data_IF_809979181029
#
_entry.id   IF_809979181029
#
_cell.length_a   1.000
_cell.length_b   1.000
_cell.length_c   1.000
_cell.angle_alpha   90.00
_cell.angle_beta   90.00
_cell.angle_gamma   90.00
#
_symmetry.space_group_name_H-M   'P 1'
#
loop_
_entity.id
_entity.type
_entity.pdbx_description
1 polymer ?
#
# COMPACT_ATOMS: atom_id res chain seq x y z
N UNK A 1 -42.51 -64.76 36.41
CA UNK A 1 -42.48 -64.67 38.11
C UNK A 1 -41.03 -64.61 38.86
N UNK A 2 -40.25 -66.04 39.02
CA UNK A 2 -39.33 -65.97 39.42
C UNK A 2 -38.16 -65.07 39.30
N UNK A 3 -37.71 -64.72 38.01
CA UNK A 3 -36.51 -63.75 38.13
C UNK A 3 -37.23 -62.19 38.68
N UNK A 4 -38.34 -61.94 39.37
CA UNK A 4 -38.80 -60.72 39.59
C UNK A 4 -38.80 -61.06 41.32
N UNK A 5 -39.46 -62.19 41.33
CA UNK A 5 -39.07 -62.53 43.15
C UNK A 5 -37.35 -62.32 43.92
N UNK A 6 -37.03 -63.21 42.68
CA UNK A 6 -35.21 -63.26 42.87
C UNK A 6 -34.85 -61.94 42.96
N UNK A 7 -35.28 -60.79 42.14
CA UNK A 7 -34.40 -59.16 42.27
C UNK A 7 -35.43 -58.71 43.52
N UNK A 8 -36.50 -58.74 43.36
CA UNK A 8 -36.66 -58.43 45.44
C UNK A 8 -36.26 -58.87 46.25
N UNK A 9 -35.81 -60.41 46.16
CA UNK A 9 -35.30 -61.07 47.36
C UNK A 9 -33.97 -60.66 47.39
N UNK A 10 -33.17 -60.21 46.40
CA UNK A 10 -31.54 -59.83 46.28
C UNK A 10 -32.05 -57.99 47.19
N UNK A 11 -33.00 -57.18 47.00
CA UNK A 11 -33.01 -55.91 47.18
C UNK A 11 -33.20 -56.19 48.89
N UNK A 12 -34.36 -56.41 49.69
CA UNK A 12 -34.53 -57.34 50.54
C UNK A 12 -33.35 -57.57 51.59
N UNK A 13 -32.43 -58.95 50.75
CA UNK A 13 -31.02 -59.18 51.77
C UNK A 13 -29.88 -57.65 51.24
N UNK A 14 -30.01 -57.34 50.43
CA UNK A 14 -29.06 -55.71 50.59
C UNK A 14 -29.55 -54.93 51.78
N UNK A 15 -31.20 -54.69 51.66
CA UNK A 15 -31.33 -53.98 53.00
C UNK A 15 -31.34 -53.99 54.27
N UNK A 16 -31.63 -55.59 54.26
CA UNK A 16 -31.51 -55.95 55.65
C UNK A 16 -29.66 -56.69 56.06
N UNK A 17 -29.21 -55.90 55.12
CA UNK A 17 -27.63 -56.25 55.95
C UNK A 17 -27.31 -54.52 56.05
N UNK A 18 -27.64 -53.57 55.58
CA UNK A 18 -28.01 -52.29 56.54
C UNK A 18 -28.30 -52.17 57.48
N UNK A 19 -29.85 -52.57 57.95
CA UNK A 19 -30.98 -52.10 58.77
C UNK A 19 -31.00 -53.80 59.83
N UNK A 20 -30.43 -54.43 59.36
CA UNK A 20 -31.06 -55.91 60.10
C UNK A 20 -32.03 -56.91 59.87
N UNK A 21 -32.41 -58.05 59.40
CA UNK A 21 -33.70 -58.44 59.26
C UNK A 21 -34.66 -58.55 60.71
N UNK A 22 -36.05 -58.11 60.25
CA UNK A 22 -37.10 -58.00 60.88
C UNK A 22 -37.49 -59.33 61.08
N UNK A 23 -37.84 -59.40 63.07
CA UNK A 23 -38.33 -60.51 63.30
C UNK A 23 -39.85 -61.15 63.04
N UNK A 24 -40.24 -62.59 63.07
CA UNK A 24 -41.13 -62.61 62.23
C UNK A 24 -42.71 -61.62 63.21
N UNK A 25 -42.72 -61.30 64.62
CA UNK A 25 -43.58 -60.92 65.20
C UNK A 25 -43.32 -59.52 64.32
N UNK A 26 -42.44 -58.71 63.75
CA UNK A 26 -42.97 -57.79 63.04
C UNK A 26 -43.17 -57.80 61.65
N UNK A 27 -43.04 -59.04 60.82
CA UNK A 27 -43.31 -59.88 59.47
C UNK A 27 -44.60 -59.56 59.70
N UNK A 28 -45.56 -60.23 60.76
CA UNK A 28 -46.79 -60.66 60.99
C UNK A 28 -47.34 -59.42 61.19
N UNK A 29 -46.88 -58.10 62.02
CA UNK A 29 -47.81 -56.88 61.97
C UNK A 29 -47.38 -56.18 60.85
N UNK A 30 -46.83 -56.17 60.10
CA UNK A 30 -46.78 -55.10 59.01
C UNK A 30 -47.84 -55.99 57.84
N UNK A 31 -47.62 -57.22 57.90
CA UNK A 31 -48.97 -58.21 56.70
C UNK A 31 -50.28 -57.84 57.28
N UNK A 32 -50.30 -57.80 59.15
CA UNK A 32 -51.94 -57.31 59.22
C UNK A 32 -52.29 -55.65 59.35
N UNK A 33 -51.46 -55.00 58.71
CA UNK A 33 -51.46 -53.54 58.72
C UNK A 33 -51.89 -53.33 57.52
N UNK A 34 -50.87 -53.87 55.94
CA UNK A 34 -50.88 -53.88 54.71
C UNK A 34 -52.16 -54.48 54.66
N UNK A 35 -52.56 -55.76 54.91
CA UNK A 35 -54.06 -56.31 55.23
C UNK A 35 -55.70 -55.43 54.78
N UNK A 36 -55.22 -54.54 56.35
CA UNK A 36 -56.49 -53.66 56.88
C UNK A 36 -56.43 -52.57 56.08
N UNK A 37 -55.18 -51.75 55.49
CA UNK A 37 -55.54 -51.10 54.45
C UNK A 37 -55.71 -50.93 53.03
N UNK A 38 -55.56 -52.07 52.33
CA UNK A 38 -56.57 -52.75 51.28
C UNK A 38 -57.87 -52.62 51.50
N UNK A 39 -57.96 -53.29 52.59
CA UNK A 39 -59.84 -53.70 53.15
C UNK A 39 -60.41 -52.27 53.01
N UNK A 40 -59.84 -51.19 53.78
CA UNK A 40 -60.55 -49.69 53.20
C UNK A 40 -60.21 -49.44 51.99
N UNK A 41 -59.51 -49.06 51.39
CA UNK A 41 -59.64 -48.86 49.85
C UNK A 41 -60.21 -49.30 49.29
N UNK A 42 -60.24 -50.82 49.69
CA UNK A 42 -61.77 -51.77 48.49
C UNK A 42 -63.11 -51.23 49.15
N UNK A 43 -63.37 -50.66 49.87
CA UNK A 43 -64.61 -49.94 49.83
C UNK A 43 -64.64 -48.68 49.83
N UNK A 44 -64.05 -47.74 48.75
CA UNK A 44 -64.25 -46.36 48.67
C UNK A 44 -65.05 -46.62 47.03
N UNK A 45 -65.40 -45.30 46.70
CA UNK A 45 -65.81 -45.02 45.52
C UNK A 45 -64.89 -45.21 44.41
N UNK A 46 -64.97 -45.25 43.21
CA UNK A 46 -64.03 -45.04 42.23
C UNK A 46 -63.56 -44.20 41.59
N UNK A 47 -63.87 -42.98 42.00
CA UNK A 47 -63.40 -41.43 41.86
C UNK A 47 -63.06 -41.27 43.29
N UNK A 48 -62.77 -41.54 44.55
CA UNK A 48 -61.78 -41.70 45.53
C UNK A 48 -60.77 -42.43 45.68
N UNK A 49 -61.24 -43.59 44.83
CA UNK A 49 -60.03 -44.53 45.04
C UNK A 49 -59.09 -43.91 44.13
N UNK A 50 -59.17 -43.10 43.14
CA UNK A 50 -58.65 -42.41 41.73
C UNK A 50 -57.64 -41.48 42.65
N UNK A 51 -58.55 -40.59 43.38
CA UNK A 51 -57.71 -39.43 44.16
C UNK A 51 -57.02 -39.95 45.20
N UNK A 52 -57.59 -41.12 46.20
CA UNK A 52 -55.92 -41.31 46.75
C UNK A 52 -55.33 -41.96 46.19
N UNK A 53 -54.53 -42.24 45.10
CA UNK A 53 -54.15 -42.96 44.03
C UNK A 53 -53.32 -41.53 43.59
N UNK A 54 -53.94 -40.12 43.13
CA UNK A 54 -53.49 -38.82 42.91
C UNK A 54 -52.76 -38.71 44.28
N UNK A 55 -52.79 -38.76 45.26
CA UNK A 55 -52.50 -38.16 46.47
C UNK A 55 -51.63 -39.08 46.93
N UNK A 56 -51.38 -40.32 46.72
CA UNK A 56 -50.10 -41.07 47.30
C UNK A 56 -49.12 -40.94 46.35
N UNK A 57 -49.51 -40.64 45.16
CA UNK A 57 -48.33 -40.20 43.69
C UNK A 57 -47.70 -38.92 43.19
N UNK A 58 -48.55 -38.09 44.44
CA UNK A 58 -48.00 -36.29 44.00
C UNK A 58 -49.07 -35.77 42.91
N UNK A 59 -49.54 -36.33 42.32
CA UNK A 59 -50.77 -36.27 41.19
C UNK A 59 -51.96 -34.82 41.54
N UNK A 60 -51.90 -34.22 40.90
CA UNK A 60 -53.26 -33.35 41.12
C UNK A 60 -54.65 -34.02 41.02
N UNK A 61 -55.56 -33.72 41.88
CA UNK A 61 -56.89 -34.27 42.30
C UNK A 61 -57.89 -33.28 41.44
N UNK A 62 -59.01 -34.10 41.36
CA UNK A 62 -59.84 -33.45 40.61
C UNK A 62 -60.84 -31.73 40.37
N UNK A 63 -60.70 -31.51 42.03
CA UNK A 63 -61.00 -30.46 42.38
C UNK A 63 -59.73 -29.49 42.20
N UNK A 64 -58.35 -29.85 42.27
CA UNK A 64 -57.34 -28.71 42.25
C UNK A 64 -57.40 -28.08 40.99
N UNK A 65 -57.43 -28.71 39.84
CA UNK A 65 -57.98 -28.53 38.31
C UNK A 65 -58.58 -27.23 38.12
N UNK A 66 -59.61 -27.63 38.25
CA UNK A 66 -60.68 -26.37 38.33
C UNK A 66 -60.93 -24.92 38.86
N UNK A 67 -60.07 -24.73 39.92
CA UNK A 67 -59.21 -23.84 40.64
C UNK A 67 -58.31 -23.28 40.14
N UNK A 68 -57.35 -23.72 39.89
CA UNK A 68 -56.31 -23.09 39.43
C UNK A 68 -55.80 -22.07 38.01
N UNK A 69 -57.08 -23.25 37.15
CA UNK A 69 -57.54 -22.13 35.65
C UNK A 69 -58.16 -21.16 36.07
N UNK A 70 -59.29 -20.84 37.23
CA UNK A 70 -59.80 -19.89 37.31
C UNK A 70 -59.11 -18.62 37.63
N UNK A 71 -58.03 -19.30 38.82
CA UNK A 71 -56.71 -18.49 39.06
C UNK A 71 -55.65 -17.91 37.92
N UNK A 72 -55.54 -18.75 37.19
CA UNK A 72 -54.86 -18.43 36.11
C UNK A 72 -55.31 -17.07 34.78
N UNK A 73 -56.60 -17.48 35.07
CA UNK A 73 -57.49 -17.08 33.88
C UNK A 73 -57.47 -15.57 34.44
N UNK A 74 -57.86 -15.08 35.93
CA UNK A 74 -57.65 -14.00 36.56
C UNK A 74 -56.16 -13.17 36.67
N UNK A 75 -55.25 -14.24 36.63
CA UNK A 75 -53.98 -13.89 36.99
C UNK A 75 -53.49 -12.65 35.27
N UNK A 76 -53.77 -13.89 34.63
CA UNK A 76 -53.45 -13.38 33.24
C UNK A 76 -54.23 -12.24 32.59
N UNK A 77 -55.20 -11.68 32.86
CA UNK A 77 -56.26 -10.52 32.34
C UNK A 77 -55.27 -9.54 33.17
N UNK A 78 -55.37 -9.39 34.47
CA UNK A 78 -54.79 -8.67 35.21
C UNK A 78 -53.22 -8.17 34.71
N UNK A 79 -52.82 -9.22 34.52
CA UNK A 79 -51.07 -8.67 33.68
C UNK A 79 -51.39 -8.18 32.41
N UNK A 80 -52.13 -8.43 31.55
CA UNK A 80 -52.67 -7.78 30.63
C UNK A 80 -53.20 -6.40 30.72
N UNK A 81 -53.31 -6.05 31.66
CA UNK A 81 -54.32 -4.60 31.76
C UNK A 81 -53.08 -3.89 32.32
N UNK A 82 -52.13 -4.53 33.28
CA UNK A 82 -51.25 -3.90 34.18
C UNK A 82 -49.80 -3.19 33.11
N UNK A 83 -50.11 -4.02 31.78
CA UNK A 83 -48.89 -4.01 30.49
C UNK A 83 -49.71 -2.62 30.04
N UNK A 84 -50.84 -1.91 29.94
CA UNK A 84 -51.05 -1.06 28.85
C UNK A 84 -51.19 -2.14 27.63
N UNK A 85 -51.89 -3.23 27.43
CA UNK A 85 -52.44 -3.55 26.67
C UNK A 85 -53.23 -3.00 25.85
N UNK A 86 -53.19 -3.03 24.61
CA UNK A 86 -54.51 -2.55 23.67
C UNK A 86 -55.55 -3.02 24.00
N UNK A 87 -56.63 -2.23 24.27
CA UNK A 87 -58.36 -2.60 24.40
C UNK A 87 -58.57 -4.05 23.59
N UNK A 88 -58.01 -3.49 21.90
CA UNK A 88 -58.75 -4.96 21.10
C UNK A 88 -58.17 -6.31 21.83
N UNK A 89 -56.71 -6.20 22.45
CA UNK A 89 -56.21 -7.66 23.03
C UNK A 89 -56.83 -7.85 24.19
N UNK A 90 -57.29 -7.13 25.20
CA UNK A 90 -58.46 -7.45 26.30
C UNK A 90 -59.82 -7.83 26.05
N UNK A 91 -60.41 -7.11 25.19
CA UNK A 91 -61.57 -7.62 24.09
C UNK A 91 -61.48 -9.21 23.53
N UNK A 92 -60.61 -9.26 22.71
CA UNK A 92 -60.24 -10.53 21.98
C UNK A 92 -60.08 -11.73 23.00
N UNK A 93 -59.38 -11.57 24.46
CA UNK A 93 -59.37 -12.25 25.43
C UNK A 93 -60.11 -12.80 26.30
N UNK A 94 -60.81 -11.71 26.51
CA UNK A 94 -62.41 -11.52 26.97
C UNK A 94 -63.24 -12.77 26.14
N UNK A 95 -63.39 -12.18 24.81
CA UNK A 95 -64.16 -13.39 23.65
C UNK A 95 -63.91 -14.83 23.41
N UNK A 96 -62.46 -14.67 23.74
CA UNK A 96 -61.93 -16.35 23.84
C UNK A 96 -62.70 -17.06 25.03
N UNK A 97 -63.18 -16.53 25.95
CA UNK A 97 -63.13 -16.81 27.44
C UNK A 97 -64.67 -17.55 27.21
N UNK A 98 -65.59 -16.40 26.91
CA UNK A 98 -67.07 -16.88 26.38
C UNK A 98 -67.36 -17.92 25.36
N UNK A 99 -66.22 -17.89 24.72
CA UNK A 99 -65.89 -18.72 23.20
C UNK A 99 -66.18 -20.32 23.68
N UNK A 100 -67.61 -21.04 23.51
CA UNK A 100 -67.56 -22.62 24.03
C UNK A 100 -67.06 -23.52 22.74
N UNK A 101 -65.73 -23.14 22.64
CA UNK A 101 -65.05 -23.96 21.68
C UNK A 101 -63.81 -25.14 22.04
N UNK A 102 -63.31 -26.15 21.62
CA UNK A 102 -62.74 -27.13 21.90
C UNK A 102 -61.04 -26.81 22.35
N UNK A 103 -60.81 -27.30 22.86
CA UNK A 103 -58.94 -26.88 23.96
C UNK A 103 -57.52 -26.81 22.73
N UNK A 104 -58.05 -26.87 21.73
CA UNK A 104 -57.02 -27.22 20.76
C UNK A 104 -56.95 -26.06 19.66
N UNK A 105 -57.32 -24.81 19.73
CA UNK A 105 -57.32 -23.10 19.70
C UNK A 105 -56.42 -22.75 20.42
N UNK A 106 -56.50 -22.51 21.63
CA UNK A 106 -55.67 -21.75 22.78
C UNK A 106 -54.02 -22.26 23.00
N UNK A 107 -54.23 -23.04 22.52
CA UNK A 107 -52.62 -23.72 22.28
C UNK A 107 -51.77 -23.33 20.79
N UNK A 108 -52.83 -23.34 20.15
CA UNK A 108 -52.31 -22.27 18.91
C UNK A 108 -52.11 -21.29 18.67
N UNK A 109 -53.01 -20.06 19.38
CA UNK A 109 -53.08 -18.61 20.01
C UNK A 109 -51.64 -18.19 20.82
N UNK A 110 -51.97 -19.50 22.36
CA UNK A 110 -50.50 -19.27 22.93
C UNK A 110 -49.49 -19.39 22.18
N UNK A 111 -49.16 -20.33 20.95
CA UNK A 111 -48.10 -20.70 20.29
C UNK A 111 -47.41 -19.26 19.44
N UNK A 112 -48.72 -18.25 18.60
CA UNK A 112 -48.96 -17.85 18.24
C UNK A 112 -48.12 -15.84 19.16
N UNK A 113 -48.73 -15.99 20.04
CA UNK A 113 -48.53 -15.05 21.09
C UNK A 113 -46.96 -15.30 21.27
N UNK A 114 -46.31 -16.28 21.89
CA UNK A 114 -44.75 -16.65 22.05
C UNK A 114 -43.90 -15.99 20.76
N UNK A 115 -44.52 -16.40 19.81
CA UNK A 115 -43.95 -16.15 18.53
C UNK A 115 -43.78 -14.54 18.03
N UNK A 116 -44.85 -14.01 18.21
CA UNK A 116 -44.59 -12.38 18.40
C UNK A 116 -44.07 -11.56 19.80
N UNK A 117 -44.05 -12.09 20.78
CA UNK A 117 -43.19 -11.79 21.99
C UNK A 117 -41.94 -12.18 21.06
N UNK A 118 -41.27 -13.24 20.89
CA UNK A 118 -40.02 -12.99 20.51
C UNK A 118 -40.05 -12.97 19.39
N UNK A 119 -40.54 -12.43 18.57
CA UNK A 119 -40.00 -11.52 17.49
C UNK A 119 -39.93 -9.70 17.91
N UNK A 120 -40.85 -9.84 18.63
CA UNK A 120 -40.80 -8.15 19.45
C UNK A 120 -39.44 -8.05 20.40
N UNK A 121 -38.95 -9.10 21.38
CA UNK A 121 -37.94 -9.65 22.05
C UNK A 121 -36.75 -8.92 21.13
N UNK A 122 -36.64 -10.11 19.73
CA UNK A 122 -35.47 -9.62 18.57
C UNK A 122 -35.93 -8.35 18.23
N UNK A 123 -36.38 -8.05 17.42
CA UNK A 123 -36.53 -6.36 17.55
C UNK A 123 -35.68 -5.44 18.38
N UNK A 124 -36.38 -5.59 19.71
CA UNK A 124 -35.77 -4.96 20.73
C UNK A 124 -34.37 -4.95 20.57
N UNK A 125 -33.45 -6.01 20.40
CA UNK A 125 -32.23 -6.21 20.45
C UNK A 125 -31.91 -5.65 19.10
N UNK A 126 -32.12 -5.60 18.37
CA UNK A 126 -31.47 -4.76 16.68
C UNK A 126 -31.72 -3.57 16.83
N UNK A 127 -32.86 -3.04 17.21
CA UNK A 127 -33.03 -1.47 18.05
C UNK A 127 -31.89 -1.31 19.01
N UNK A 128 -31.86 -1.95 20.14
CA UNK A 128 -31.12 -1.70 21.34
C UNK A 128 -29.55 -1.90 20.85
N UNK A 129 -29.01 -2.57 19.90
CA UNK A 129 -27.93 -2.34 19.61
C UNK A 129 -27.50 -1.25 18.49
N UNK A 130 -28.11 -0.96 17.81
CA UNK A 130 -27.87 0.57 17.15
C UNK A 130 -27.83 1.68 18.00
N UNK A 131 -28.99 1.81 19.09
CA UNK A 131 -28.94 2.85 19.93
C UNK A 131 -27.49 2.65 21.13
N UNK A 132 -26.94 1.36 21.33
CA UNK A 132 -26.52 1.01 21.60
C UNK A 132 -24.50 1.22 21.15
N UNK A 133 -24.79 1.56 19.29
CA UNK A 133 -23.62 1.89 18.73
C UNK A 133 -23.95 3.18 18.69
N UNK A 134 -24.95 4.16 18.79
CA UNK A 134 -25.14 5.31 18.64
C UNK A 134 -24.31 6.60 19.96
N UNK A 135 -24.76 5.11 21.35
CA UNK A 135 -24.25 5.89 22.68
C UNK A 135 -22.74 5.70 22.12
N UNK A 136 -22.58 4.50 22.25
CA UNK A 136 -21.20 4.35 22.00
C UNK A 136 -20.04 5.01 21.05
N UNK A 137 -20.65 5.76 20.19
CA UNK A 137 -19.84 6.53 19.00
C UNK A 137 -19.96 7.86 19.73
N UNK A 138 -21.04 8.85 20.28
CA UNK A 138 -20.63 9.68 20.55
C UNK A 138 -20.00 9.50 22.43
N UNK A 139 -20.02 8.63 23.00
CA UNK A 139 -19.38 8.63 24.66
C UNK A 139 -18.15 8.26 24.32
N UNK A 140 -17.62 7.36 23.03
CA UNK A 140 -16.09 6.64 22.48
C UNK A 140 -16.10 6.52 21.43
N UNK A 141 -16.07 8.03 20.94
CA UNK A 141 -15.31 7.71 19.43
C UNK A 141 -14.81 7.48 19.09
N UNK A 142 -14.13 6.46 17.76
CA UNK A 142 -12.61 5.89 17.63
C UNK A 142 -11.66 6.65 17.32
N UNK A 143 -10.30 6.52 17.91
CA UNK A 143 -9.41 7.53 17.51
C UNK A 143 -8.44 6.44 16.71
N UNK A 144 -7.67 7.35 15.61
CA UNK A 144 -7.05 7.40 14.65
C UNK A 144 -5.89 6.71 15.37
N UNK A 145 -5.16 5.56 14.82
CA UNK A 145 -4.38 4.69 15.38
C UNK A 145 -2.71 5.96 15.24
N UNK A 146 -1.36 5.74 15.90
CA UNK A 146 -0.57 6.84 15.67
C UNK A 146 -0.28 7.10 14.16
N UNK A 147 -0.22 6.42 13.05
CA UNK A 147 0.02 6.56 12.18
C UNK A 147 -0.41 7.65 11.08
N UNK A 148 -1.88 7.72 11.28
CA UNK A 148 -2.99 8.41 10.93
C UNK A 148 -3.23 9.50 11.55
N UNK A 149 -3.40 9.54 12.78
CA UNK A 149 -2.98 10.95 13.70
C UNK A 149 -1.96 11.50 13.31
N UNK A 150 -0.68 11.14 12.75
CA UNK A 150 0.03 11.57 12.47
C UNK A 150 0.02 12.94 10.86
N UNK A 151 -0.15 11.92 10.31
CA UNK A 151 -0.84 12.34 8.57
C UNK A 151 -2.07 13.30 9.21
N UNK A 152 -2.87 13.09 9.91
CA UNK A 152 -3.97 13.93 9.76
C UNK A 152 -3.29 15.63 10.47
N UNK A 153 -1.88 15.45 11.29
CA UNK A 153 -1.31 16.46 11.66
C UNK A 153 -0.91 17.54 10.88
N UNK A 154 0.16 16.35 9.58
CA UNK A 154 0.56 16.65 8.72
C UNK A 154 0.31 17.61 7.44
N UNK A 155 -1.16 17.03 6.88
CA UNK A 155 -2.19 16.94 5.92
C UNK A 155 -3.29 17.78 6.11
N UNK A 156 -3.86 17.41 7.12
CA UNK A 156 -5.20 18.65 7.57
C UNK A 156 -5.06 19.45 9.03
N UNK A 157 -3.85 19.94 8.88
CA UNK A 157 -4.09 20.97 10.42
C UNK A 157 -4.46 20.43 11.63
N UNK A 158 -4.17 18.86 12.18
CA UNK A 158 -5.27 18.95 13.52
C UNK A 158 -4.00 19.16 14.47
N UNK A 159 -4.25 19.85 15.74
CA UNK A 159 -3.00 20.44 16.76
C UNK A 159 -2.79 18.90 17.32
N UNK A 160 -0.99 19.26 17.70
CA UNK A 160 -0.48 18.47 18.09
C UNK A 160 -1.22 17.87 19.69
N UNK A 161 -1.99 18.60 20.13
CA UNK A 161 -2.28 18.51 21.52
C UNK A 161 -3.34 17.32 21.46
N UNK A 162 -3.78 17.59 20.44
CA UNK A 162 -5.59 16.70 20.21
C UNK A 162 -5.07 15.48 19.45
N UNK A 163 -3.96 15.48 18.71
CA UNK A 163 -3.28 13.85 18.72
C UNK A 163 -2.90 13.06 19.87
N UNK A 164 -2.12 13.82 20.62
CA UNK A 164 -1.14 13.26 21.84
C UNK A 164 -2.90 13.29 22.79
N UNK A 165 -3.71 13.63 23.24
CA UNK A 165 -4.93 13.64 24.17
C UNK A 165 -5.32 12.11 23.49
N UNK A 166 -6.08 12.06 21.97
CA UNK A 166 -6.31 10.38 21.52
C UNK A 166 -5.37 9.45 21.94
N UNK A 167 -3.96 9.65 21.43
CA UNK A 167 -3.11 8.46 21.24
C UNK A 167 -3.01 8.41 22.92
N UNK A 168 -3.17 8.96 23.84
CA UNK A 168 -3.46 8.87 24.78
C UNK A 168 -4.57 8.20 25.59
N UNK A 169 -5.40 8.18 24.82
CA UNK A 169 -6.51 7.55 25.54
C UNK A 169 -6.73 6.13 25.15
N UNK A 170 -5.59 5.50 23.80
CA UNK A 170 -5.22 4.51 23.43
C UNK A 170 -3.85 3.45 24.26
N UNK A 171 -3.73 4.18 25.33
CA UNK A 171 -2.83 4.02 25.68
C UNK A 171 -1.21 3.97 25.16
N UNK A 172 -1.25 4.86 24.42
CA UNK A 172 0.25 5.01 23.88
C UNK A 172 0.89 5.38 24.95
N UNK A 173 2.39 5.94 24.95
CA UNK A 173 3.57 6.15 25.96
C UNK A 173 3.89 7.54 24.75
N UNK A 174 4.36 8.54 25.55
CA UNK A 174 4.94 9.71 25.03
C UNK A 174 5.73 9.36 23.84
N UNK A 175 6.47 8.60 24.11
CA UNK A 175 7.84 8.16 23.70
C UNK A 175 7.57 7.40 22.05
N UNK A 176 6.74 6.53 22.13
CA UNK A 176 6.18 5.67 21.18
C UNK A 176 5.30 6.37 20.18
N UNK A 177 4.25 7.86 20.19
CA UNK A 177 4.30 8.72 19.87
C UNK A 177 5.17 9.22 19.41
N UNK A 178 5.98 10.13 19.95
CA UNK A 178 7.03 10.60 19.14
C UNK A 178 7.53 9.68 18.30
N UNK A 179 7.95 8.67 18.14
CA UNK A 179 8.68 7.90 16.89
C UNK A 179 7.75 7.35 16.17
N UNK A 180 5.99 7.38 16.20
CA UNK A 180 5.40 7.52 15.24
C UNK A 180 5.34 8.87 13.92
N UNK A 181 5.55 9.59 15.35
CA UNK A 181 5.66 11.25 14.55
C UNK A 181 6.87 11.03 13.23
N UNK A 182 8.03 10.81 13.48
CA UNK A 182 9.13 10.84 13.36
C UNK A 182 8.83 9.40 11.51
N UNK A 183 8.08 8.59 11.59
CA UNK A 183 7.82 7.85 11.00
C UNK A 183 6.80 8.00 10.02
N UNK A 184 6.21 9.38 10.02
CA UNK A 184 5.31 9.90 9.64
C UNK A 184 5.56 11.26 8.60
N UNK A 185 6.69 11.44 9.14
CA UNK A 185 7.37 12.94 8.57
C UNK A 185 7.94 12.30 7.29
N UNK A 186 8.01 13.45 5.89
CA UNK A 186 8.58 12.50 5.07
C UNK A 186 10.15 12.71 5.14
N UNK A 187 10.58 11.72 4.66
CA UNK A 187 11.83 11.90 4.10
C UNK A 187 12.56 12.92 2.93
N UNK A 188 14.00 13.79 3.48
CA UNK A 188 14.24 14.42 1.76
C UNK A 188 14.62 13.16 1.30
N UNK A 189 14.35 13.18 0.02
CA UNK A 189 14.26 12.03 -0.92
C UNK A 189 15.78 12.04 -1.44
N UNK A 190 16.66 10.22 -2.08
CA UNK A 190 17.43 9.63 -2.01
C UNK A 190 18.60 11.12 -2.90
N UNK A 191 17.73 11.98 -4.25
CA UNK A 191 18.57 12.36 -5.22
C UNK A 191 18.87 13.91 -4.48
N UNK A 192 18.02 14.28 -3.50
CA UNK A 192 18.40 15.57 -3.32
C UNK A 192 19.35 15.36 -1.94
N UNK A 193 19.62 14.68 -1.24
CA UNK A 193 20.39 13.90 0.13
C UNK A 193 21.51 13.99 -0.57
N UNK A 194 21.98 13.49 -2.26
CA UNK A 194 22.81 13.14 -3.05
C UNK A 194 23.65 14.94 -3.44
N UNK A 195 22.67 16.05 -3.90
CA UNK A 195 22.61 17.14 -4.14
C UNK A 195 23.38 17.93 -3.10
N UNK A 196 22.68 17.67 -2.13
CA UNK A 196 23.35 18.23 -0.95
C UNK A 196 24.53 18.09 -0.76
N UNK A 197 25.09 16.88 -0.26
CA UNK A 197 26.30 16.29 -0.01
C UNK A 197 27.47 16.75 -1.07
N UNK A 198 26.60 16.76 -2.48
CA UNK A 198 27.46 17.48 -3.19
C UNK A 198 27.76 19.11 -3.45
N UNK A 199 26.87 19.80 -2.85
CA UNK A 199 27.31 21.05 -2.44
C UNK A 199 27.41 21.13 -0.99
N UNK A 200 27.81 20.71 -0.52
CA UNK A 200 28.78 20.87 1.16
C UNK A 200 27.74 21.05 1.88
N UNK A 201 26.46 21.50 1.75
CA UNK A 201 25.45 21.78 2.55
C UNK A 201 24.89 20.56 3.90
N UNK A 202 25.42 18.92 3.13
CA UNK A 202 25.68 17.65 4.23
C UNK A 202 27.31 17.72 4.33
N UNK A 203 27.08 17.30 5.46
CA UNK A 203 28.96 16.59 5.86
C UNK A 203 28.67 14.92 5.43
N UNK A 204 30.04 14.32 5.46
CA UNK A 204 29.44 12.96 5.44
C UNK A 204 28.49 12.13 6.27
N UNK A 205 28.42 12.67 7.16
CA UNK A 205 27.94 11.42 8.67
C UNK A 205 26.18 12.03 8.17
N UNK A 206 25.98 13.17 8.14
CA UNK A 206 24.79 13.80 7.79
C UNK A 206 24.31 12.99 6.19
N UNK A 207 24.81 13.08 5.34
CA UNK A 207 24.60 12.35 4.11
C UNK A 207 24.19 10.41 4.44
N UNK A 208 25.17 9.91 5.33
CA UNK A 208 25.26 8.65 5.26
C UNK A 208 23.81 8.26 6.30
N UNK A 209 23.72 9.14 7.06
CA UNK A 209 22.55 9.22 8.19
C UNK A 209 21.16 9.59 7.59
N UNK A 210 21.45 10.12 6.62
CA UNK A 210 20.38 10.62 6.24
C UNK A 210 19.78 8.75 4.47
N UNK A 211 20.97 8.78 4.05
CA UNK A 211 20.71 7.30 3.57
C UNK A 211 20.08 5.91 4.51
N UNK A 212 20.94 5.96 5.51
CA UNK A 212 20.43 4.79 6.59
C UNK A 212 18.87 5.07 6.61
N UNK A 213 18.39 6.63 6.96
CA UNK A 213 17.15 6.74 7.37
C UNK A 213 16.07 5.87 6.35
N UNK A 214 16.82 6.13 5.13
CA UNK A 214 16.10 5.50 4.12
C UNK A 214 16.11 3.79 3.60
N UNK A 215 16.62 3.26 4.68
CA UNK A 215 17.52 1.53 5.22
C UNK A 215 18.54 1.24 4.12
N UNK A 216 19.17 2.07 3.79
CA UNK A 216 20.50 2.05 3.07
C UNK A 216 21.46 0.79 4.06
N UNK A 217 22.09 0.14 3.60
CA UNK A 217 23.27 -0.74 4.06
C UNK A 217 24.21 0.17 4.47
N UNK A 218 25.29 0.27 5.37
CA UNK A 218 26.68 1.04 5.55
C UNK A 218 27.30 0.68 4.28
N UNK A 219 27.07 -0.59 4.07
CA UNK A 219 28.24 -0.74 2.27
C UNK A 219 27.14 -0.01 1.27
N UNK A 220 25.98 -0.11 1.41
CA UNK A 220 25.14 0.71 0.51
C UNK A 220 25.44 2.23 0.30
N UNK A 221 25.46 2.53 1.73
CA UNK A 221 26.15 4.23 1.74
C UNK A 221 27.27 4.45 1.21
N UNK A 222 28.21 3.88 1.49
CA UNK A 222 29.83 3.95 0.84
C UNK A 222 29.51 4.27 -0.44
N UNK A 223 28.66 3.01 -0.95
CA UNK A 223 28.50 2.90 -2.73
C UNK A 223 27.82 4.50 -3.55
N UNK A 224 27.01 4.96 -2.75
CA UNK A 224 26.23 5.94 -3.36
C UNK A 224 27.02 7.11 -2.73
N UNK A 225 28.07 6.90 -2.17
CA UNK A 225 29.00 8.00 -1.86
C UNK A 225 29.94 8.12 -2.54
N UNK A 226 30.38 6.96 -3.36
CA UNK A 226 31.59 6.88 -4.50
C UNK A 226 30.36 6.89 -5.71
N UNK A 227 28.95 6.60 -6.02
CA UNK A 227 28.67 6.99 -7.00
C UNK A 227 27.99 8.64 -7.26
N UNK A 228 27.49 9.27 -6.42
CA UNK A 228 27.96 10.83 -5.86
C UNK A 228 29.08 11.60 -6.70
N UNK A 229 30.01 11.30 -6.79
CA UNK A 229 31.37 11.48 -7.69
C UNK A 229 30.77 11.16 -9.29
N UNK A 230 30.56 12.17 -10.30
CA UNK A 230 29.99 12.15 -10.93
C UNK A 230 30.97 11.88 -12.73
N UNK A 231 31.12 10.99 -13.18
CA UNK A 231 31.47 10.70 -14.27
C UNK A 231 30.74 11.71 -15.74
N UNK A 232 31.71 12.12 -16.79
CA UNK A 232 31.18 12.78 -17.30
C UNK A 232 31.07 11.95 -18.75
N UNK A 233 29.54 12.52 -19.09
CA UNK A 233 28.75 11.53 -20.07
C UNK A 233 29.77 10.97 -21.35
N UNK A 234 28.73 10.31 -22.16
CA UNK A 234 30.27 9.44 -23.77
C UNK A 234 30.44 11.01 -24.65
N UNK A 235 29.35 11.81 -24.67
CA UNK A 235 30.04 12.65 -25.91
C UNK A 235 31.20 13.98 -25.30
N UNK A 236 31.03 14.11 -24.12
CA UNK A 236 32.13 14.50 -23.76
C UNK A 236 33.37 13.89 -23.16
N UNK A 237 33.20 12.52 -22.99
CA UNK A 237 34.36 11.69 -23.18
C UNK A 237 34.92 11.67 -24.64
N UNK A 238 34.14 11.63 -25.52
CA UNK A 238 34.46 11.31 -26.67
C UNK A 238 35.12 13.30 -27.11
N UNK A 239 34.65 14.55 -27.22
CA UNK A 239 35.19 15.55 -27.06
C UNK A 239 36.56 15.69 -26.18
N UNK A 240 36.88 15.16 -25.42
CA UNK A 240 37.73 14.95 -24.63
C UNK A 240 39.08 14.07 -25.37
N UNK A 241 38.69 13.26 -25.88
CA UNK A 241 39.26 12.63 -27.00
C UNK A 241 39.76 13.40 -28.10
N UNK A 242 38.87 14.03 -28.57
CA UNK A 242 39.18 14.76 -30.29
C UNK A 242 39.89 15.95 -29.60
N UNK A 243 39.77 16.70 -28.45
CA UNK A 243 40.46 17.93 -28.16
C UNK A 243 41.77 17.43 -27.32
N UNK A 244 42.26 16.27 -27.62
CA UNK A 244 43.11 15.76 -26.94
C UNK A 244 43.75 16.18 -25.83
N UNK A 245 42.60 16.17 -24.96
CA UNK A 245 42.69 16.63 -23.62
C UNK A 245 43.75 15.28 -22.28
N UNK A 246 43.53 14.27 -23.31
CA UNK A 246 44.46 13.35 -22.39
C UNK A 246 45.79 13.26 -22.96
N UNK A 247 45.94 13.86 -23.77
CA UNK A 247 48.07 13.73 -24.30
C UNK A 247 48.48 14.39 -23.06
N UNK A 248 49.81 13.99 -22.69
CA UNK A 248 50.15 14.32 -21.96
C UNK A 248 51.54 15.89 -22.13
N UNK A 249 51.46 15.86 -23.48
CA UNK A 249 52.95 16.61 -24.26
C UNK A 249 51.65 18.05 -24.21
N UNK A 250 50.41 18.15 -24.48
CA UNK A 250 49.76 19.52 -24.65
C UNK A 250 49.02 19.65 -23.32
N UNK A 251 48.60 18.64 -22.55
CA UNK A 251 47.87 19.52 -21.15
C UNK A 251 48.30 20.75 -20.56
N UNK A 252 49.51 21.05 -20.23
CA UNK A 252 50.28 22.16 -19.87
C UNK A 252 49.84 23.22 -20.79
N UNK A 253 49.31 23.35 -21.51
CA UNK A 253 49.33 24.71 -22.56
C UNK A 253 47.27 24.63 -22.80
N UNK A 254 46.83 23.46 -22.71
CA UNK A 254 45.39 22.88 -22.71
C UNK A 254 44.89 23.58 -21.30
N UNK A 255 45.53 23.74 -20.57
CA UNK A 255 44.91 23.99 -19.30
C UNK A 255 45.26 25.98 -18.71
N UNK A 256 45.99 26.70 -19.60
CA UNK A 256 46.70 27.33 -19.64
C UNK A 256 45.89 28.78 -20.29
N UNK A 257 45.16 29.96 -20.16
CA UNK A 257 44.99 29.83 -18.38
C UNK A 257 44.48 29.02 -17.67
N UNK A 258 44.96 29.21 -16.13
CA UNK A 258 44.77 28.19 -15.05
C UNK A 258 42.59 28.23 -15.01
N UNK A 259 42.15 27.76 -14.93
CA UNK A 259 40.37 27.79 -14.55
C UNK A 259 40.84 28.59 -13.29
N UNK A 260 39.40 29.62 -13.51
CA UNK A 260 38.91 29.86 -11.99
C UNK A 260 38.88 29.01 -10.96
N UNK A 261 39.03 29.79 -9.59
CA UNK A 261 38.97 28.97 -8.67
C UNK A 261 37.42 28.62 -8.35
N UNK A 262 36.60 29.77 -8.67
CA UNK A 262 35.07 29.71 -8.63
C UNK A 262 34.51 28.24 -9.43
N UNK A 263 35.32 28.02 -10.89
CA UNK A 263 34.68 27.13 -11.61
C UNK A 263 35.16 25.57 -10.98
N UNK A 264 36.03 25.37 -10.49
CA UNK A 264 36.69 24.37 -9.83
C UNK A 264 35.14 24.51 -8.78
N UNK A 265 34.99 24.96 -7.64
CA UNK A 265 34.63 24.99 -6.73
C UNK A 265 32.81 24.88 -7.46
N UNK A 266 32.25 25.14 -8.46
CA UNK A 266 30.84 25.01 -9.49
C UNK A 266 31.19 23.44 -9.51
N UNK A 267 32.55 22.85 -10.30
CA UNK A 267 32.38 21.65 -10.44
C UNK A 267 32.32 20.29 -9.66
N UNK A 268 32.72 20.96 -8.71
CA UNK A 268 32.78 19.97 -7.09
C UNK A 268 31.18 19.87 -6.83
N UNK A 269 30.31 21.31 -6.79
CA UNK A 269 28.96 20.96 -6.82
C UNK A 269 28.37 20.11 -7.67
N UNK A 270 28.68 19.94 -8.85
CA UNK A 270 28.17 19.17 -9.64
C UNK A 270 28.33 17.72 -9.77
N UNK A 271 29.07 17.38 -8.12
CA UNK A 271 29.80 15.97 -8.48
C UNK A 271 30.83 15.61 -9.06
N UNK A 272 31.49 16.85 -9.93
CA UNK A 272 32.61 16.12 -10.57
C UNK A 272 34.44 16.41 -9.87
N UNK A 273 35.02 15.91 -9.89
CA UNK A 273 36.45 15.63 -9.06
C UNK A 273 37.05 16.19 -9.86
N UNK A 274 38.46 16.96 -9.35
CA UNK A 274 39.24 17.93 -9.85
C UNK A 274 39.97 17.67 -11.32
N UNK A 275 40.08 16.67 -11.60
CA UNK A 275 40.66 16.07 -12.65
C UNK A 275 40.05 16.36 -13.79
N UNK A 276 38.03 15.67 -13.93
CA UNK A 276 37.22 15.86 -14.68
C UNK A 276 36.91 17.44 -14.70
N UNK A 277 37.18 17.87 -13.98
CA UNK A 277 36.65 19.64 -14.04
C UNK A 277 38.23 20.07 -14.64
N UNK A 278 39.44 19.92 -14.97
CA UNK A 278 40.57 19.94 -15.22
C UNK A 278 39.94 19.63 -17.23
N UNK A 279 39.30 18.58 -17.31
CA UNK A 279 39.37 17.72 -18.67
C UNK A 279 38.02 18.92 -19.46
N UNK A 280 37.15 19.30 -18.87
CA UNK A 280 36.40 20.30 -19.54
C UNK A 280 36.86 21.62 -19.16
N UNK A 281 37.97 21.89 -18.93
CA UNK A 281 38.10 22.79 -19.07
C UNK A 281 39.48 22.96 -20.17
N UNK A 282 40.24 21.87 -20.17
CA UNK A 282 41.11 21.45 -21.50
C UNK A 282 40.24 21.50 -22.66
N UNK A 283 38.82 20.46 -22.53
CA UNK A 283 38.28 21.04 -23.82
C UNK A 283 37.76 22.67 -24.42
N UNK A 284 37.91 23.02 -23.65
CA UNK A 284 36.83 24.87 -23.94
C UNK A 284 37.77 25.02 -24.96
N UNK A 285 38.86 25.16 -25.52
CA UNK A 285 39.31 25.51 -26.54
C UNK A 285 38.40 25.55 -28.28
N UNK A 286 38.62 26.40 -28.60
CA UNK A 286 37.43 26.30 -30.21
C UNK A 286 38.70 25.91 -31.12
N UNK A 287 38.81 24.70 -31.55
CA UNK A 287 40.04 24.66 -32.85
C UNK A 287 39.40 25.57 -34.22
N UNK A 288 40.24 26.10 -35.09
CA UNK A 288 39.93 26.56 -36.25
C UNK A 288 39.11 26.04 -36.82
N UNK A 289 38.21 26.84 -37.66
CA UNK A 289 37.20 25.90 -38.93
C UNK A 289 38.07 25.82 -39.90
N UNK A 290 37.42 25.04 -40.66
CA UNK A 290 37.78 24.32 -41.55
C UNK A 290 38.54 25.34 -42.81
N UNK A 291 37.37 26.21 -42.65
CA UNK A 291 38.45 27.39 -43.89
C UNK A 291 39.26 28.22 -43.25
N UNK A 292 39.71 28.13 -41.95
CA UNK A 292 40.69 28.58 -41.47
C UNK A 292 42.08 27.77 -41.52
N UNK A 293 41.32 26.55 -41.68
CA UNK A 293 42.86 25.51 -41.56
C UNK A 293 42.95 25.65 -43.45
N UNK A 294 42.64 25.67 -44.53
CA UNK A 294 43.01 26.14 -45.53
C UNK A 294 43.80 27.55 -45.83
N UNK A 295 42.85 28.16 -45.16
CA UNK A 295 43.80 29.65 -45.23
C UNK A 295 45.02 29.39 -44.08
N UNK A 296 45.19 28.89 -43.20
CA UNK A 296 46.77 28.65 -43.06
C UNK A 296 47.54 27.40 -43.79
N UNK A 297 47.14 27.40 -44.58
CA UNK A 297 47.51 25.79 -45.48
C UNK A 297 48.03 26.66 -46.50
N UNK A 298 47.29 27.38 -47.15
CA UNK A 298 48.37 28.78 -48.01
C UNK A 298 48.90 29.29 -47.78
N UNK A 299 48.99 29.91 -46.70
CA UNK A 299 49.36 31.27 -46.35
C UNK A 299 50.42 30.80 -45.38
N UNK A 300 50.90 30.05 -44.48
CA UNK A 300 51.95 29.91 -43.68
C UNK A 300 52.61 28.14 -44.23
N UNK A 301 53.84 28.61 -44.85
CA UNK A 301 54.74 27.70 -45.34
C UNK A 301 54.86 26.67 -44.35
N UNK A 302 55.04 26.53 -43.08
CA UNK A 302 55.41 25.25 -42.12
C UNK A 302 54.29 24.75 -41.97
N UNK A 303 53.02 25.05 -42.32
CA UNK A 303 51.76 24.69 -41.89
C UNK A 303 51.38 23.29 -43.34
N UNK A 304 51.35 22.23 -42.86
CA UNK A 304 52.11 20.60 -43.96
C UNK A 304 50.57 20.49 -44.06
N UNK A 305 50.12 19.71 -44.91
CA UNK A 305 48.68 19.04 -45.66
C UNK A 305 48.81 17.75 -44.22
N UNK A 306 49.92 17.45 -43.95
CA UNK A 306 49.58 16.39 -42.71
C UNK A 306 48.97 17.09 -41.52
N UNK A 307 49.07 18.74 -41.07
CA UNK A 307 48.32 19.21 -40.05
C UNK A 307 47.10 19.37 -40.11
N UNK A 308 46.88 20.01 -42.01
CA UNK A 308 45.28 20.42 -42.26
C UNK A 308 44.82 18.92 -41.76
N UNK A 309 45.27 17.99 -42.33
CA UNK A 309 44.12 16.70 -42.22
C UNK A 309 44.60 16.16 -41.11
N UNK A 310 45.42 16.40 -40.21
CA UNK A 310 45.27 16.15 -38.73
C UNK A 310 44.28 16.95 -38.30
N UNK A 311 43.57 18.73 -38.46
CA UNK A 311 42.98 19.26 -37.96
C UNK A 311 41.57 18.90 -38.12
N UNK A 312 41.46 18.28 -39.69
CA UNK A 312 40.07 17.91 -40.10
C UNK A 312 39.83 16.84 -39.21
N UNK A 313 40.50 15.74 -38.91
CA UNK A 313 40.29 14.54 -38.43
C UNK A 313 39.32 15.24 -36.38
N UNK A 314 40.13 16.24 -36.25
CA UNK A 314 39.61 16.85 -35.19
C UNK A 314 38.50 17.82 -34.75
N UNK A 315 38.16 18.47 -36.22
CA UNK A 315 36.67 18.45 -36.88
C UNK A 315 35.61 17.94 -36.87
N UNK A 316 36.17 15.94 -36.15
CA UNK A 316 35.07 15.29 -37.04
C UNK A 316 34.93 15.12 -38.81
N UNK A 317 35.30 15.69 -39.55
CA UNK A 317 35.20 15.70 -41.10
C UNK A 317 35.95 13.76 -41.37
N UNK A 318 35.17 12.97 -41.64
CA UNK A 318 35.69 11.10 -42.12
C UNK A 318 36.87 11.34 -43.04
N UNK A 319 37.96 10.81 -42.42
CA UNK A 319 38.89 10.45 -43.38
C UNK A 319 38.97 10.47 -44.94
N UNK A 320 38.11 9.73 -45.26
CA UNK A 320 37.39 9.84 -46.51
C UNK A 320 36.95 11.02 -47.65
N UNK A 321 36.59 12.19 -46.78
CA UNK A 321 36.59 13.58 -47.37
C UNK A 321 37.64 14.35 -47.67
N UNK A 322 39.00 13.91 -46.88
CA UNK A 322 39.90 14.90 -46.59
C UNK A 322 40.44 14.94 -48.15
N UNK A 323 41.02 13.80 -48.91
CA UNK A 323 41.14 13.66 -50.67
C UNK A 323 40.09 14.45 -51.04
N UNK A 324 39.15 14.50 -50.89
CA UNK A 324 37.41 15.52 -51.92
C UNK A 324 37.78 16.82 -51.47
N UNK A 325 38.18 17.28 -50.41
CA UNK A 325 38.27 18.57 -49.58
C UNK A 325 40.02 19.39 -49.99
N UNK A 326 41.07 18.34 -50.06
CA UNK A 326 42.27 18.61 -50.79
C UNK A 326 42.65 18.90 -52.47
N UNK A 327 41.47 18.10 -52.70
CA UNK A 327 41.25 18.36 -54.65
C UNK A 327 40.70 19.56 -54.73
N UNK A 328 40.04 20.30 -54.15
CA UNK A 328 39.93 21.75 -53.99
C UNK A 328 40.08 22.85 -53.21
N UNK A 329 41.40 22.48 -52.84
CA UNK A 329 41.78 22.82 -51.96
C UNK A 329 42.63 24.50 -53.13
N UNK A 330 42.49 24.86 -54.12
CA UNK A 330 43.71 25.59 -54.81
C UNK A 330 42.39 26.32 -55.74
N UNK A 331 42.18 27.71 -55.95
CA UNK A 331 41.65 28.46 -56.32
C UNK A 331 41.71 27.96 -58.00
N UNK A 332 40.56 27.53 -58.66
CA UNK A 332 40.56 27.48 -60.21
C UNK A 332 40.72 28.33 -60.86
N UNK A 333 41.27 28.75 -61.82
CA UNK A 333 41.42 29.71 -62.75
C UNK A 333 40.05 30.07 -63.15
N UNK A 334 40.23 31.96 -63.11
CA UNK A 334 39.22 32.65 -63.17
C UNK A 334 39.01 32.23 -64.62
N UNK A 335 37.36 32.69 -64.98
CA UNK A 335 36.79 32.55 -66.37
C UNK A 335 37.95 33.80 -67.05
N UNK A 336 38.33 34.84 -66.61
CA UNK A 336 38.88 35.84 -67.46
C UNK A 336 40.54 35.41 -67.46
N UNK A 337 41.26 34.70 -66.78
CA UNK A 337 42.42 34.15 -66.69
C UNK A 337 42.19 33.04 -67.92
N UNK A 338 41.48 31.93 -67.72
CA UNK A 338 41.18 31.15 -68.48
C UNK A 338 40.88 31.46 -69.89
N UNK A 339 40.28 32.77 -70.24
CA UNK A 339 40.14 33.45 -71.94
C UNK A 339 41.30 34.15 -72.07
N UNK A 340 41.98 35.15 -71.36
CA UNK A 340 43.35 35.14 -71.45
C UNK A 340 44.92 33.81 -71.74
N UNK A 341 44.81 33.06 -70.97
CA UNK A 341 45.64 31.98 -70.81
C UNK A 341 45.39 31.25 -72.55
N UNK A 342 43.87 30.89 -73.09
CA UNK A 342 43.57 30.59 -74.40
C UNK A 342 44.09 31.60 -75.22
N UNK A 343 43.64 32.40 -75.31
CA UNK A 343 44.26 33.82 -76.23
C UNK A 343 45.88 33.81 -76.45
N UNK A 344 46.26 33.41 -75.49
CA UNK A 344 48.17 33.95 -75.60
C UNK A 344 48.91 32.07 -76.02
N UNK A 345 47.93 31.47 -76.05
CA UNK A 345 48.27 30.06 -76.22
C UNK A 345 48.55 29.31 -75.50
N UNK A 346 48.63 29.28 -73.93
CA UNK A 346 48.92 28.61 -72.61
C UNK A 346 47.64 27.48 -72.53
N UNK A 347 46.86 27.95 -72.51
CA UNK A 347 45.70 26.80 -73.05
C UNK A 347 45.14 26.86 -74.73
N UNK A 348 46.54 25.78 -75.11
CA UNK A 348 46.10 25.57 -77.03
C UNK A 348 45.00 25.00 -77.47
N UNK A 349 44.58 24.02 -76.35
CA UNK A 349 43.57 23.15 -77.29
C UNK A 349 41.54 22.93 -76.75
N UNK A 350 41.18 22.79 -77.36
CA UNK A 350 40.04 22.22 -76.24
C UNK A 350 39.76 21.33 -75.12
N UNK A 351 40.36 20.46 -74.91
CA UNK A 351 40.20 19.50 -74.01
C UNK A 351 41.03 20.42 -72.58
N UNK A 352 41.66 21.15 -72.57
CA UNK A 352 42.20 22.41 -71.90
C UNK A 352 41.23 22.97 -71.54
N UNK A 353 40.75 23.87 -72.39
CA UNK A 353 39.67 24.43 -72.44
C UNK A 353 38.50 24.39 -71.44
N UNK A 354 38.03 22.50 -71.63
CA UNK A 354 36.96 22.47 -70.72
C UNK A 354 36.95 21.56 -69.63
N UNK A 355 38.23 21.52 -69.67
CA UNK A 355 39.01 20.84 -67.74
C UNK A 355 38.95 22.04 -67.40
N UNK A 356 39.53 23.57 -67.98
CA UNK A 356 39.77 24.86 -66.82
C UNK A 356 38.07 24.99 -66.61
N UNK A 357 37.31 24.89 -67.11
CA UNK A 357 35.93 25.68 -67.13
C UNK A 357 35.15 24.65 -66.64
N UNK A 358 35.44 23.09 -66.41
CA UNK A 358 35.13 22.22 -65.81
C UNK A 358 35.09 22.42 -63.78
N UNK A 359 36.40 23.18 -63.77
CA UNK A 359 36.74 23.22 -62.53
C UNK A 359 36.64 24.23 -61.95
N UNK A 360 35.78 25.33 -62.40
CA UNK A 360 34.64 26.67 -62.11
C UNK A 360 33.14 26.06 -62.18
N UNK A 361 33.22 24.89 -62.65
CA UNK A 361 31.87 24.49 -62.36
C UNK A 361 30.76 24.23 -63.49
N UNK A 362 31.95 24.68 -64.82
CA UNK A 362 30.61 24.41 -65.98
C UNK A 362 30.62 23.65 -66.28
N UNK A 363 29.26 22.89 -67.19
CA UNK A 363 29.24 21.74 -67.78
C UNK A 363 27.93 21.30 -68.66
N UNK A 364 28.34 19.98 -69.38
CA UNK A 364 27.06 20.26 -70.48
C UNK A 364 26.72 21.54 -71.49
N UNK A 365 25.64 21.64 -71.82
CA UNK A 365 25.47 22.73 -72.76
C UNK A 365 26.30 23.74 -72.62
N UNK A 366 26.94 24.50 -71.33
CA UNK A 366 27.23 25.69 -71.19
C UNK A 366 28.92 25.58 -71.85
N UNK A 367 29.39 24.41 -71.23
CA UNK A 367 30.40 24.04 -71.73
C UNK A 367 30.92 24.14 -73.32
N UNK A 368 30.06 23.87 -74.00
CA UNK A 368 30.25 23.25 -75.25
C UNK A 368 29.67 24.52 -75.98
N UNK A 369 28.71 25.87 -75.97
CA UNK A 369 28.76 26.90 -76.30
C UNK A 369 30.04 27.77 -75.31
N UNK A 370 30.92 27.52 -75.09
CA UNK A 370 31.96 28.33 -74.54
C UNK A 370 33.62 27.98 -75.18
N UNK A 371 33.74 27.01 -75.26
CA UNK A 371 34.53 26.04 -76.11
C UNK A 371 34.74 25.94 -77.73
N UNK A 372 33.27 25.85 -77.99
CA UNK A 372 33.39 26.19 -79.74
C UNK A 372 33.54 27.61 -80.06
#
# INVERSE_FOLDING_TARGET
>A
MSKLKDFFDEIAKAWYALVGEPTSREQEKSAAFVASYWKRYLDLSPEEQVDVWHSLSGMETTTDSKEKTKAWIAKTRTSLIASDAPQVMLDAFDGILEAKWPLNVVGAFGTWLLWELTRAGAMARVLGMEAAFSVAHDVLPGRPDPMSAWLMHFRCDVPRDTIMSWLKDLGWSEKLVDHYRKLAETLVGVAEIIALYQRGDYGITEFRNALYKHGYSREDTASLEKLAKRIPGPGDLVTFALREVWRPDLRSELLSPNAPGRYYELMAKQGFGREFAEDYWASHWVLPSVRQGFEMFWRIPEFTEGELRALLTRLDILPRYHDNLMAIAYAPWTRVDIRRMHKVGVIPDRAGLERAYGDIGYHGRQLEGIVD
#
